data_IF_620520596155
#
_entry.id   IF_620520596155
#
_cell.length_a   1.000
_cell.length_b   1.000
_cell.length_c   1.000
_cell.angle_alpha   90.00
_cell.angle_beta   90.00
_cell.angle_gamma   90.00
#
_symmetry.space_group_name_H-M   'P 1'
#
loop_
_entity.id
_entity.type
_entity.pdbx_description
1 polymer ?
#
# COMPACT_ATOMS: atom_id res chain seq x y z
N UNK A 1 4.35 7.89 -29.15
CA UNK A 1 4.05 8.55 -28.09
C UNK A 1 5.01 8.08 -26.94
N UNK A 2 5.75 8.60 -26.69
CA UNK A 2 6.85 9.02 -25.31
C UNK A 2 5.72 9.12 -24.55
N UNK A 3 5.81 8.63 -23.53
CA UNK A 3 4.78 9.73 -21.97
C UNK A 3 6.12 9.40 -21.04
N UNK A 4 6.29 10.60 -20.26
CA UNK A 4 7.18 10.68 -19.86
C UNK A 4 5.96 10.94 -17.97
N UNK A 5 6.78 10.63 -17.13
CA UNK A 5 6.69 10.47 -15.66
C UNK A 5 7.53 11.77 -15.03
N UNK A 6 7.13 12.84 -14.27
CA UNK A 6 7.32 13.22 -13.57
C UNK A 6 7.12 13.21 -11.97
N UNK A 7 7.80 13.36 -11.21
CA UNK A 7 7.83 13.19 -9.56
C UNK A 7 7.86 14.38 -9.16
N UNK A 8 7.07 15.31 -8.76
CA UNK A 8 7.07 16.61 -7.74
C UNK A 8 6.63 16.15 -6.35
N UNK A 9 7.20 15.62 -5.59
CA UNK A 9 7.11 15.58 -4.01
C UNK A 9 6.87 13.86 -3.85
N UNK A 10 5.19 13.50 -2.99
CA UNK A 10 4.88 12.92 -3.05
C UNK A 10 4.13 11.86 -4.20
N UNK A 11 3.50 13.19 -5.14
CA UNK A 11 2.81 12.57 -6.25
C UNK A 11 3.27 12.91 -7.69
N UNK A 12 3.03 11.80 -8.66
CA UNK A 12 3.37 11.54 -9.94
C UNK A 12 2.25 11.80 -10.67
N UNK A 13 2.79 12.53 -11.93
CA UNK A 13 2.25 12.95 -13.04
C UNK A 13 2.52 12.75 -14.41
N UNK A 14 1.54 12.19 -15.11
CA UNK A 14 1.80 11.95 -16.47
C UNK A 14 2.03 13.20 -17.52
N UNK A 15 3.05 13.34 -18.62
CA UNK A 15 3.17 14.56 -19.18
C UNK A 15 3.21 13.93 -20.30
N UNK A 16 2.48 14.13 -21.27
CA UNK A 16 2.29 14.47 -22.80
C UNK A 16 2.19 15.21 -23.82
N UNK A 17 2.90 15.22 -24.41
CA UNK A 17 3.44 16.39 -25.75
C UNK A 17 2.47 15.96 -27.06
N UNK A 18 1.59 16.93 -27.37
CA UNK A 18 1.31 17.36 -28.12
C UNK A 18 2.08 17.83 -29.54
N UNK A 19 2.16 17.28 -30.28
CA UNK A 19 2.62 18.28 -32.08
C UNK A 19 1.31 18.40 -32.56
N UNK A 20 1.78 19.72 -32.90
CA UNK A 20 0.58 20.24 -34.23
C UNK A 20 1.88 20.89 -34.89
N UNK A 21 1.27 21.23 -36.23
CA UNK A 21 2.22 21.56 -37.29
C UNK A 21 2.70 22.96 -36.81
N UNK A 22 2.18 24.04 -36.16
CA UNK A 22 2.53 25.06 -35.29
C UNK A 22 2.76 25.17 -33.91
N UNK A 23 2.55 24.12 -33.45
CA UNK A 23 3.22 24.38 -31.90
C UNK A 23 3.02 22.90 -31.19
N UNK A 24 4.08 22.74 -30.02
CA UNK A 24 4.29 21.71 -29.45
C UNK A 24 3.37 22.49 -27.90
N UNK A 25 2.47 21.78 -27.62
CA UNK A 25 1.61 21.79 -26.56
C UNK A 25 2.16 20.70 -25.44
N UNK A 26 2.76 21.18 -24.00
CA UNK A 26 2.48 20.10 -22.45
C UNK A 26 1.57 20.10 -22.07
N UNK A 27 0.96 18.42 -22.10
CA UNK A 27 -0.65 18.16 -20.74
C UNK A 27 0.30 17.45 -19.72
N UNK A 28 0.05 18.13 -18.26
CA UNK A 28 0.45 17.57 -17.31
C UNK A 28 -0.99 16.72 -16.71
N UNK A 29 -0.99 15.80 -16.63
CA UNK A 29 -1.85 15.37 -15.65
C UNK A 29 -2.04 14.43 -14.22
N UNK A 30 -2.26 14.25 -13.13
CA UNK A 30 -1.94 13.46 -11.91
C UNK A 30 -2.02 12.34 -12.24
N UNK A 31 -1.10 11.38 -11.95
CA UNK A 31 -1.04 9.41 -12.57
C UNK A 31 -1.29 9.22 -11.16
N UNK A 32 -0.52 9.14 -9.79
CA UNK A 32 -0.66 8.10 -8.62
C UNK A 32 0.53 8.96 -7.51
N UNK A 33 0.24 8.24 -6.03
CA UNK A 33 1.29 8.76 -5.58
C UNK A 33 2.37 8.15 -5.76
N UNK A 34 3.92 8.76 -5.31
CA UNK A 34 4.99 8.33 -5.66
C UNK A 34 5.42 7.26 -5.07
N UNK A 35 4.60 6.60 -4.14
CA UNK A 35 4.79 5.28 -2.91
C UNK A 35 3.91 4.95 -2.92
N UNK A 36 3.57 3.62 -2.69
CA UNK A 36 2.37 2.83 -2.11
C UNK A 36 2.48 1.55 -1.26
N UNK A 37 1.87 0.84 -0.26
CA UNK A 37 1.49 0.03 0.77
C UNK A 37 0.60 -1.01 -0.52
N UNK A 38 1.83 -2.16 -0.36
CA UNK A 38 0.74 -3.59 -0.75
C UNK A 38 1.19 -4.71 0.95
N UNK A 39 -0.08 -4.81 1.08
CA UNK A 39 -0.50 -6.07 2.03
C UNK A 39 -0.55 -7.06 1.30
N UNK A 40 0.12 -8.40 2.18
CA UNK A 40 -0.01 -9.54 1.82
C UNK A 40 -0.61 -10.19 3.21
N UNK A 41 -0.76 -11.63 3.49
CA UNK A 41 -1.00 -12.33 4.40
C UNK A 41 -0.20 -13.74 4.07
N UNK A 42 -0.19 -14.29 4.85
CA UNK A 42 0.37 -15.85 4.74
C UNK A 42 -0.85 -16.71 4.56
N UNK A 43 -2.20 -16.34 5.04
CA UNK A 43 -3.46 -17.03 5.86
C UNK A 43 -4.59 -16.37 5.24
N UNK A 44 -5.00 -17.13 4.07
CA UNK A 44 -6.35 -16.03 3.73
C UNK A 44 -7.50 -16.39 4.61
N UNK A 45 -7.60 -17.48 5.56
CA UNK A 45 -8.62 -17.76 6.52
C UNK A 45 -7.74 -18.45 7.94
N UNK A 46 -8.50 -17.96 8.96
CA UNK A 46 -7.86 -18.54 10.37
C UNK A 46 -9.11 -19.07 10.81
N UNK A 47 -8.87 -20.04 12.24
CA UNK A 47 -9.94 -20.72 13.02
C UNK A 47 -10.09 -19.27 13.76
N UNK A 48 -11.34 -19.37 14.22
CA UNK A 48 -12.11 -18.24 15.38
C UNK A 48 -11.86 -18.97 16.71
N UNK A 49 -10.77 -19.03 16.97
CA UNK A 49 -10.60 -19.61 18.20
C UNK A 49 -9.45 -19.16 19.16
N UNK A 50 -9.21 -17.71 18.77
CA UNK A 50 -7.86 -16.49 19.48
C UNK A 50 -6.11 -16.96 19.25
N UNK A 51 -6.36 -18.35 18.82
CA UNK A 51 -5.15 -19.23 18.82
C UNK A 51 -4.64 -19.56 17.43
N UNK A 52 -5.31 -19.47 16.33
CA UNK A 52 -4.61 -19.50 15.11
C UNK A 52 -4.40 -18.24 14.46
N UNK A 53 -3.12 -18.09 14.30
CA UNK A 53 -2.20 -16.82 13.79
C UNK A 53 -2.14 -16.88 12.45
N UNK A 54 -2.39 -15.42 11.73
CA UNK A 54 -2.21 -15.13 10.74
C UNK A 54 -0.97 -14.08 10.89
N UNK A 55 0.06 -13.96 9.79
CA UNK A 55 1.43 -12.41 9.94
C UNK A 55 0.69 -12.04 8.55
N UNK A 56 0.20 -10.84 8.65
CA UNK A 56 0.30 -9.44 7.82
C UNK A 56 1.46 -9.18 8.07
N UNK A 57 2.06 -8.85 6.27
CA UNK A 57 2.90 -7.94 6.02
C UNK A 57 2.41 -6.97 5.00
N UNK A 58 3.30 -5.60 5.61
CA UNK A 58 3.20 -4.07 4.80
C UNK A 58 4.23 -4.32 3.95
N UNK A 59 4.47 -3.52 2.90
CA UNK A 59 5.96 -3.66 2.06
C UNK A 59 5.57 -2.46 1.13
N UNK A 60 6.30 -1.30 1.47
CA UNK A 60 6.24 -0.39 0.30
C UNK A 60 7.12 -0.80 -0.79
N UNK A 61 6.93 0.07 -1.94
CA UNK A 61 6.77 0.45 -3.22
C UNK A 61 6.52 1.64 -3.67
N UNK A 62 7.68 1.92 -4.87
CA UNK A 62 7.57 2.89 -5.65
C UNK A 62 6.02 3.08 -6.25
N UNK A 63 5.95 4.29 -7.54
CA UNK A 63 5.09 4.35 -8.61
C UNK A 63 5.72 3.03 -9.42
N UNK A 64 6.83 3.02 -10.14
CA UNK A 64 7.22 1.90 -10.70
C UNK A 64 7.15 0.37 -10.23
N UNK A 65 6.27 0.43 -9.06
CA UNK A 65 6.54 -1.20 -8.84
C UNK A 65 7.93 -1.29 -7.89
N UNK A 66 9.09 -0.74 -8.13
CA UNK A 66 10.49 -1.38 -6.95
C UNK A 66 10.24 -1.08 -5.55
N UNK A 67 10.71 -2.52 -5.01
CA UNK A 67 10.56 -2.01 -3.40
C UNK A 67 11.39 -1.27 -2.98
N UNK A 68 11.25 -0.51 -1.95
CA UNK A 68 11.69 0.72 -1.40
C UNK A 68 12.54 -0.30 -0.25
N UNK A 69 13.88 -0.67 -0.54
CA UNK A 69 14.23 -0.86 0.73
C UNK A 69 15.21 0.34 1.40
N UNK A 70 14.82 -0.31 2.42
CA UNK A 70 15.71 1.22 3.27
C UNK A 70 14.86 2.07 3.94
N UNK A 71 13.38 2.02 3.45
CA UNK A 71 12.63 2.91 3.79
C UNK A 71 12.67 2.80 5.16
N UNK A 72 12.16 3.28 6.45
CA UNK A 72 11.51 3.18 7.93
C UNK A 72 10.79 3.98 7.98
N UNK A 73 9.97 4.32 7.18
CA UNK A 73 8.84 5.47 7.26
C UNK A 73 7.66 4.53 8.00
N UNK A 74 7.10 5.68 9.11
CA UNK A 74 6.13 4.91 9.06
C UNK A 74 4.66 4.82 9.09
N UNK A 75 4.05 3.79 9.52
CA UNK A 75 2.97 2.94 8.71
C UNK A 75 2.01 2.72 9.85
N UNK A 76 0.51 3.00 9.87
CA UNK A 76 -0.44 2.52 10.53
C UNK A 76 -1.04 1.17 10.60
N UNK A 77 -1.18 0.08 11.20
CA UNK A 77 -2.37 -0.63 10.83
C UNK A 77 -3.65 -0.79 11.26
N UNK A 78 -5.15 -0.51 10.49
CA UNK A 78 -6.12 -0.48 11.39
C UNK A 78 -6.84 -1.82 11.05
N UNK A 79 -6.90 -2.53 11.93
CA UNK A 79 -7.51 -3.77 12.35
C UNK A 79 -8.91 -3.79 12.59
N UNK A 80 -10.05 -4.08 12.09
CA UNK A 80 -11.19 -3.49 12.53
C UNK A 80 -11.94 -2.61 13.25
N UNK A 81 -11.04 -1.28 12.94
CA UNK A 81 -10.83 0.10 13.21
C UNK A 81 -10.20 -0.35 14.62
N UNK A 82 -9.32 -0.68 15.21
CA UNK A 82 -7.84 -0.72 16.09
C UNK A 82 -6.90 -0.35 15.89
N UNK A 83 -6.39 0.45 15.82
CA UNK A 83 -4.92 1.78 15.32
C UNK A 83 -3.43 0.55 15.69
N UNK A 84 -3.01 0.37 15.37
CA UNK A 84 -1.66 0.01 15.42
C UNK A 84 -0.21 0.89 14.39
N UNK A 85 0.27 1.76 14.66
CA UNK A 85 1.35 2.80 14.24
C UNK A 85 2.76 1.66 13.91
N UNK A 86 3.47 1.51 13.58
CA UNK A 86 4.67 0.93 13.46
C UNK A 86 5.69 1.35 12.41
N UNK A 87 6.76 1.05 12.48
CA UNK A 87 8.25 1.80 11.42
C UNK A 87 8.72 0.65 10.22
N UNK A 88 8.27 0.84 9.35
CA UNK A 88 9.07 -0.10 8.47
C UNK A 88 10.59 -0.48 8.72
N UNK A 89 11.10 -1.67 8.65
CA UNK A 89 12.02 -1.65 8.31
C UNK A 89 13.41 -2.27 7.12
N UNK A 90 13.70 -1.65 6.39
CA UNK A 90 14.23 -2.22 5.01
C UNK A 90 12.97 -2.33 4.34
N UNK A 91 11.61 -0.99 4.11
CA UNK A 91 10.78 -0.98 3.41
C UNK A 91 9.75 -2.54 3.72
N UNK A 92 9.22 -2.77 4.97
CA UNK A 92 8.58 -3.91 5.28
C UNK A 92 8.00 -3.94 6.66
N UNK A 93 7.22 -4.16 7.22
CA UNK A 93 6.94 -4.76 8.63
C UNK A 93 5.91 -5.61 8.70
N UNK A 94 5.75 -6.54 9.45
CA UNK A 94 4.65 -7.32 9.70
C UNK A 94 3.72 -7.29 11.24
N UNK A 95 2.70 -7.51 11.21
CA UNK A 95 1.75 -7.90 12.50
C UNK A 95 1.34 -9.41 12.35
N UNK A 96 1.14 -9.94 13.76
CA UNK A 96 0.24 -10.66 13.85
C UNK A 96 -1.47 -10.74 14.25
N UNK A 97 -1.92 -11.78 13.30
CA UNK A 97 -3.26 -11.39 13.84
C UNK A 97 -4.27 -12.53 14.22
N UNK A 98 -4.82 -12.36 15.25
CA UNK A 98 -5.99 -13.63 15.83
C UNK A 98 -7.59 -13.64 15.72
N UNK A 99 -8.51 -14.28 15.77
CA UNK A 99 -9.60 -13.65 16.12
C UNK A 99 -10.21 -15.08 17.25
N UNK A 100 -11.14 -14.98 17.75
CA UNK A 100 -12.56 -15.51 18.50
C UNK A 100 -13.62 -15.74 18.00
N UNK A 101 -13.68 -14.85 16.87
CA UNK A 101 -14.99 -14.34 16.55
C UNK A 101 -15.33 -15.14 14.83
N UNK A 102 -16.29 -15.47 14.34
CA UNK A 102 -16.32 -16.11 13.19
C UNK A 102 -16.81 -14.78 12.15
N UNK A 103 -16.16 -13.82 11.92
CA UNK A 103 -16.11 -13.16 10.71
C UNK A 103 -15.11 -12.63 9.91
N UNK A 104 -15.15 -11.71 8.80
CA UNK A 104 -14.31 -11.70 7.90
C UNK A 104 -12.98 -10.27 8.66
N UNK A 105 -12.06 -10.22 8.57
CA UNK A 105 -10.95 -9.38 9.79
C UNK A 105 -10.50 -8.65 8.25
N UNK A 106 -10.71 -7.07 8.60
CA UNK A 106 -10.78 -6.02 7.31
C UNK A 106 -9.21 -5.64 8.01
N UNK A 107 -7.76 -5.70 7.62
CA UNK A 107 -6.78 -5.22 7.62
C UNK A 107 -6.20 -4.13 6.48
N UNK A 108 -6.52 -2.43 6.91
CA UNK A 108 -6.11 -1.45 6.26
C UNK A 108 -4.57 -1.21 6.86
N UNK A 109 -3.79 -0.46 5.89
CA UNK A 109 -2.44 -0.07 6.13
C UNK A 109 -2.20 1.30 4.98
N UNK A 110 -1.94 2.55 6.23
CA UNK A 110 -2.34 3.47 5.98
C UNK A 110 -0.39 4.22 6.56
N UNK A 111 -0.02 4.97 5.45
CA UNK A 111 1.22 6.15 5.75
C UNK A 111 0.85 7.48 5.12
N UNK A 112 1.32 8.23 5.95
CA UNK A 112 1.23 9.96 5.13
C UNK A 112 1.92 10.27 3.55
N UNK A 113 1.17 10.26 2.35
CA UNK A 113 1.39 10.58 1.32
C UNK A 113 1.28 8.89 0.15
N UNK A 114 1.08 7.73 1.03
CA UNK A 114 1.21 6.83 0.53
C UNK A 114 -0.22 6.20 0.05
N UNK A 115 -0.48 5.30 -1.19
CA UNK A 115 -1.52 5.10 -1.04
C UNK A 115 -2.02 3.40 -0.41
N UNK A 116 -2.88 3.76 0.27
CA UNK A 116 -3.73 2.93 1.32
C UNK A 116 -3.75 1.61 1.01
N UNK A 117 -3.02 0.82 1.31
CA UNK A 117 -3.46 -1.61 1.06
C UNK A 117 -4.05 -1.92 2.12
N UNK A 118 -4.74 -2.63 1.06
CA UNK A 118 -5.86 -3.30 2.15
C UNK A 118 -6.02 -5.01 2.23
N UNK A 119 -6.23 -5.84 3.13
CA UNK A 119 -6.08 -7.29 2.70
C UNK A 119 -7.29 -7.87 3.78
N UNK A 120 -8.28 -8.73 3.48
CA UNK A 120 -8.92 -9.30 4.46
C UNK A 120 -8.27 -10.71 4.62
N UNK A 121 -8.93 -11.13 5.48
CA UNK A 121 -8.73 -12.34 6.41
C UNK A 121 -10.13 -13.42 7.06
N UNK A 122 -10.45 -14.23 6.56
CA UNK A 122 -11.81 -14.94 6.90
C UNK A 122 -11.45 -15.85 8.12
N UNK A 123 -12.46 -15.49 9.43
CA UNK A 123 -12.02 -16.53 10.54
C UNK A 123 -13.16 -17.34 10.43
N UNK A 124 -12.80 -18.42 10.67
CA UNK A 124 -14.04 -19.23 9.96
C UNK A 124 -13.97 -20.36 11.64
N UNK A 125 -15.24 -21.30 12.02
CA UNK A 125 -15.05 -22.18 13.00
C UNK A 125 -14.31 -23.96 12.33
#
# INVERSE_FOLDING_TARGET
MTSNFIVQGDSVYKSEEIVTDTQTVSITSYYDQATHIRLSTDKETILSNGTDVATVTARLYNYEGQYQVGSNDSVTFSIDGAEQTLSLIDGQVSIEVTSDVVDDILITCHAPNVRIGEVVIRAQT
#
